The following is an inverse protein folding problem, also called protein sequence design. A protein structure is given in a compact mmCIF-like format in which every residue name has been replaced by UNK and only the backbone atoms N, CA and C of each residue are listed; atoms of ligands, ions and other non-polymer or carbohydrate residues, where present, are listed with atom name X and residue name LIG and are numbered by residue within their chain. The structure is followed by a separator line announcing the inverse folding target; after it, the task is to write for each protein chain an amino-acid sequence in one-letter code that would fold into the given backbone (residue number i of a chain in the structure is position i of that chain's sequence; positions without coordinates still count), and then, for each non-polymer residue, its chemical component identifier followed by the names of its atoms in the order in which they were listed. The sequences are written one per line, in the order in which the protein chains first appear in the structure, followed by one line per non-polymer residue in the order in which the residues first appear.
data_IF_398105878129
#
_entry.id   IF_398105878129
#
_cell.length_a   1.000
_cell.length_b   1.000
_cell.length_c   1.000
_cell.angle_alpha   90.00
_cell.angle_beta   90.00
_cell.angle_gamma   90.00
#
_symmetry.space_group_name_H-M   'P 1'
#
loop_
_entity.id
_entity.type
_entity.pdbx_description
1 polymer ?
#
# COMPACT_ATOMS: atom_id res chain seq x y z
N UNK A 1 21.04 -4.56 0.28
CA UNK A 1 20.66 -4.96 1.53
C UNK A 1 21.38 -3.16 2.48
N UNK A 2 19.73 -3.28 2.62
CA UNK A 2 19.26 -1.80 3.44
C UNK A 2 19.83 -1.66 4.62
N UNK A 3 20.64 -1.05 5.01
CA UNK A 3 21.44 -0.93 7.01
C UNK A 3 19.74 -0.03 7.15
N UNK A 4 19.54 -0.55 8.45
CA UNK A 4 18.58 0.21 9.44
C UNK A 4 18.78 1.51 9.96
N UNK A 5 18.08 2.32 9.45
CA UNK A 5 18.66 4.01 9.25
C UNK A 5 17.68 3.89 10.41
N UNK A 6 18.34 4.15 11.73
CA UNK A 6 17.65 5.05 13.02
C UNK A 6 16.72 6.10 12.40
N UNK A 7 15.53 6.11 13.41
CA UNK A 7 14.45 6.96 13.68
C UNK A 7 13.36 7.47 12.80
N UNK A 8 13.60 7.83 11.59
CA UNK A 8 12.33 8.07 10.47
C UNK A 8 11.77 6.84 10.31
N UNK A 9 10.67 6.76 10.75
CA UNK A 9 10.07 5.54 9.47
C UNK A 9 9.73 5.76 8.47
N UNK A 10 10.74 4.95 7.64
CA UNK A 10 10.24 5.26 6.12
C UNK A 10 8.83 5.36 5.58
N UNK A 11 8.25 6.74 5.38
CA UNK A 11 7.52 6.89 4.93
C UNK A 11 6.68 5.74 3.96
N UNK A 12 7.61 5.51 3.19
CA UNK A 12 6.90 4.32 2.39
C UNK A 12 7.19 2.67 2.68
N UNK A 13 7.73 2.69 3.43
CA UNK A 13 7.51 1.35 4.55
C UNK A 13 6.12 1.23 5.48
N UNK A 14 5.43 2.46 5.65
CA UNK A 14 4.24 3.28 6.24
C UNK A 14 3.29 3.09 5.46
N UNK A 15 3.70 3.02 4.02
CA UNK A 15 3.01 3.32 2.93
C UNK A 15 2.51 1.63 2.64
N UNK A 16 3.43 0.96 2.34
CA UNK A 16 3.40 -0.24 2.60
C UNK A 16 2.49 -1.25 3.24
N UNK A 17 3.02 -0.75 4.72
CA UNK A 17 1.90 -1.29 6.12
C UNK A 17 0.46 -0.67 6.15
N UNK A 18 0.32 0.81 5.25
CA UNK A 18 -1.05 1.55 5.38
C UNK A 18 -2.18 0.53 4.54
N UNK A 19 -1.88 -0.28 3.46
CA UNK A 19 -1.81 -0.49 1.96
C UNK A 19 -2.27 -2.27 2.66
N UNK A 20 -1.63 -2.47 3.05
CA UNK A 20 -1.69 -4.06 3.61
C UNK A 20 -2.73 -4.04 4.66
N UNK A 21 -2.77 -3.14 5.49
CA UNK A 21 -3.62 -3.20 6.85
C UNK A 21 -5.04 -2.58 6.20
N UNK A 22 -5.28 -2.19 4.46
CA UNK A 22 -6.47 -1.39 4.65
C UNK A 22 -6.78 0.20 4.98
N UNK A 23 -5.89 0.85 5.21
CA UNK A 23 -6.03 1.58 6.03
C UNK A 23 -5.82 2.87 4.72
N UNK A 24 -7.11 3.15 4.57
CA UNK A 24 -7.40 4.40 3.29
C UNK A 24 -6.69 5.82 3.84
N UNK A 25 -7.21 6.21 4.96
CA UNK A 25 -6.77 7.76 5.66
C UNK A 25 -4.85 7.38 5.77
N UNK A 26 -4.60 6.73 6.09
CA UNK A 26 -2.99 6.72 6.58
C UNK A 26 -2.42 6.57 4.93
N UNK A 27 -2.49 5.57 3.84
CA UNK A 27 -2.48 5.85 2.68
C UNK A 27 -2.73 7.22 1.99
N UNK A 28 -3.50 8.14 2.15
CA UNK A 28 -4.07 9.09 1.53
C UNK A 28 -2.77 10.01 2.56
N UNK A 29 -2.74 10.17 3.59
CA UNK A 29 -1.89 11.22 4.44
C UNK A 29 -0.43 10.91 4.13
N UNK A 30 0.28 9.85 4.15
CA UNK A 30 1.27 9.34 3.19
C UNK A 30 1.87 9.56 1.82
N UNK A 31 0.59 9.47 1.04
CA UNK A 31 0.54 9.66 -0.49
C UNK A 31 0.99 11.67 -0.61
N UNK A 32 0.24 12.23 0.22
CA UNK A 32 0.03 13.46 0.53
C UNK A 32 1.27 14.52 1.15
N UNK A 33 2.12 13.36 2.00
CA UNK A 33 3.55 13.99 2.42
C UNK A 33 4.65 13.36 1.20
N UNK A 34 4.01 13.07 0.53
CA UNK A 34 5.67 12.26 -0.74
C UNK A 34 6.06 10.62 -0.45
N UNK A 35 4.67 9.95 -0.43
CA UNK A 35 5.64 8.56 -0.11
C UNK A 35 5.70 8.24 -1.41
N UNK A 36 6.57 7.37 -1.89
CA UNK A 36 6.85 6.64 -3.08
C UNK A 36 5.59 5.61 -2.79
N UNK A 37 4.67 5.90 -4.33
CA UNK A 37 3.69 4.83 -4.20
C UNK A 37 4.26 3.89 -5.04
N UNK A 38 5.32 3.58 -5.75
CA UNK A 38 6.08 2.38 -6.16
C UNK A 38 7.08 1.93 -5.33
N UNK A 39 7.40 2.46 -4.12
CA UNK A 39 7.89 1.39 -3.11
C UNK A 39 7.86 0.26 -3.02
N UNK A 40 9.19 -0.46 -2.89
CA UNK A 40 9.12 -1.50 -2.75
C UNK A 40 9.22 -2.41 -1.44
N UNK A 41 8.89 -3.47 -0.78
CA UNK A 41 9.79 -3.83 0.65
C UNK A 41 10.66 -5.03 -0.17
N UNK A 42 11.48 -5.20 0.97
CA UNK A 42 12.52 -6.42 1.35
C UNK A 42 12.03 -7.59 -0.20
N UNK A 43 10.37 -8.00 -0.18
CA UNK A 43 10.17 -9.14 -0.83
C UNK A 43 9.93 -8.67 -2.52
N UNK A 44 10.25 -7.17 -2.65
CA UNK A 44 9.76 -6.48 -3.85
C UNK A 44 8.13 -6.16 -3.96
N UNK A 45 7.70 -6.43 -2.88
CA UNK A 45 5.88 -6.21 -2.29
C UNK A 45 6.17 -4.66 -2.33
N UNK A 46 4.43 -4.12 -3.59
CA UNK A 46 4.29 -2.60 -3.40
C UNK A 46 3.21 -2.20 -2.75
N UNK A 47 3.24 -0.95 -2.30
CA UNK A 47 1.57 -0.68 -1.72
C UNK A 47 0.91 -1.09 -2.73
N UNK A 48 0.82 -1.29 -3.94
CA UNK A 48 -0.34 -2.03 -4.90
C UNK A 48 -0.48 -3.02 -4.78
N UNK A 49 0.44 -4.34 -4.95
CA UNK A 49 0.35 -5.35 -4.85
C UNK A 49 0.12 -6.14 -3.62
N UNK A 50 0.34 -5.78 -2.32
CA UNK A 50 0.54 -5.83 -1.01
C UNK A 50 -1.72 -5.52 -0.69
N UNK A 51 -2.35 -4.29 -1.59
CA UNK A 51 -3.65 -4.04 -1.48
C UNK A 51 -4.19 -5.20 -2.05
N UNK A 52 -3.31 -5.50 -3.39
CA UNK A 52 -4.20 -6.19 -4.09
C UNK A 52 -4.06 -7.73 -3.78
N UNK A 53 -2.58 -8.17 -2.96
CA UNK A 53 -2.37 -9.59 -2.33
C UNK A 53 -3.95 -10.23 -1.55
N UNK A 54 -4.29 -8.74 -0.26
CA UNK A 54 -5.29 -8.72 0.64
C UNK A 54 -6.88 -9.14 0.15
N UNK A 55 -6.71 -9.31 -1.34
CA UNK A 55 -8.09 -9.87 -2.43
C UNK A 55 -7.92 -10.76 -2.53
N UNK A 56 -7.10 -11.99 -2.60
CA UNK A 56 -7.23 -13.59 -2.57
C UNK A 56 -7.66 -14.09 -1.95
N UNK A 57 -8.70 -13.86 -1.28
CA UNK A 57 -9.82 -14.88 -1.16
C UNK A 57 -11.39 -14.66 -0.57
N UNK A 58 -11.77 -14.52 -2.04
CA UNK A 58 -13.28 -14.17 -2.17
C UNK A 58 -13.67 -14.81 -3.77
N UNK A 59 -13.70 -16.40 -3.50
CA UNK A 59 -14.67 -17.46 -4.50
C UNK A 59 -15.75 -16.59 -3.18
N UNK A 60 -16.89 -16.37 -3.98
CA UNK A 60 -17.91 -16.10 -3.20
C UNK A 60 -18.51 -14.76 -2.63
N UNK A 61 -18.42 -14.07 -3.92
CA UNK A 61 -19.88 -13.04 -3.42
C UNK A 61 -20.27 -12.16 -2.47
N UNK A 62 -19.21 -12.10 -1.42
CA UNK A 62 -19.66 -10.76 -0.50
C UNK A 62 -18.42 -10.50 -0.07
N UNK A 63 -19.03 -9.01 0.19
CA UNK A 63 -18.33 -7.17 0.68
C UNK A 63 -16.82 -6.75 -0.44
N UNK A 64 -16.86 -6.69 -1.18
CA UNK A 64 -15.89 -5.63 -1.95
C UNK A 64 -15.56 -4.30 -2.33
N UNK A 65 -16.66 -3.16 -1.19
CA UNK A 65 -16.24 -2.40 -1.41
C UNK A 65 -15.46 -1.25 -0.30
N UNK A 66 -14.87 -1.87 0.30
CA UNK A 66 -13.62 -0.58 1.17
C UNK A 66 -11.84 -1.40 0.75
N UNK A 67 -11.70 -2.05 0.47
CA UNK A 67 -10.70 -2.20 0.00
C UNK A 67 -10.21 -1.97 -1.13
N UNK A 68 -10.96 -2.09 -2.42
CA UNK A 68 -10.97 -1.56 -4.01
C UNK A 68 -10.57 0.04 -3.90
N UNK A 69 -10.99 0.81 -3.07
CA UNK A 69 -10.88 2.31 -2.71
C UNK A 69 -9.36 2.47 -2.58
N UNK A 70 -8.19 1.52 -1.85
CA UNK A 70 -6.98 1.36 -1.72
C UNK A 70 -6.44 1.31 -2.99
N UNK A 71 -6.77 0.55 -3.95
CA UNK A 71 -6.33 -0.27 -5.04
C UNK A 71 -6.32 1.27 -6.01
N UNK A 72 -7.58 1.91 -6.10
CA UNK A 72 -8.09 3.12 -7.22
C UNK A 72 -7.13 4.18 -6.90
N UNK A 73 -6.50 4.34 -5.46
CA UNK A 73 -6.13 5.99 -4.58
C UNK A 73 -4.64 5.69 -5.41
N UNK A 74 -3.64 4.45 -5.00
CA UNK A 74 -2.51 3.77 -5.50
C UNK A 74 -2.51 4.40 -7.04
N UNK A 75 -3.37 3.53 -7.76
CA UNK A 75 -3.54 3.46 -9.35
C UNK A 75 -3.44 5.27 -9.15
N UNK A 76 -4.71 5.96 -8.77
CA UNK A 76 -4.62 7.33 -9.16
C UNK A 76 -3.43 7.90 -9.09
N UNK A 77 -2.44 7.76 -7.93
CA UNK A 77 -1.02 8.14 -7.52
C UNK A 77 -0.30 8.05 -8.48
N UNK A 78 -0.20 7.11 -9.49
CA UNK A 78 0.59 6.46 -10.30
C UNK A 78 1.36 5.30 -10.03
N UNK A 79 0.28 4.24 -9.44
CA UNK A 79 1.43 3.37 -8.70
C UNK A 79 1.36 2.26 -10.39
N UNK A 80 2.05 1.82 -10.29
CA UNK A 80 2.78 0.83 -11.38
C UNK A 80 2.18 -0.55 -11.19
N UNK A 81 1.58 -1.28 -12.29
CA UNK A 81 1.37 -2.77 -11.90
C UNK A 81 2.40 -3.87 -11.83
#
# INVERSE_FOLDING_TARGET
MHPPSRGHADINKDLLKAAEKGNIQKVKALLDKGANVNAEDNDGGTPLTLAESMQTQTISGSKRFESKKIVRILKKAGAKE
#
